data_IF_170998031216
#
_entry.id   IF_170998031216
#
_cell.length_a   1.000
_cell.length_b   1.000
_cell.length_c   1.000
_cell.angle_alpha   90.00
_cell.angle_beta   90.00
_cell.angle_gamma   90.00
#
_symmetry.space_group_name_H-M   'P 1'
#
loop_
_entity.id
_entity.type
_entity.pdbx_description
1 polymer ?
#
# COMPACT_ATOMS: atom_id res chain seq x y z
N UNK A 1 -27.23 -64.69 -6.30
CA UNK A 1 -27.92 -63.97 -6.91
C UNK A 1 -28.89 -62.55 -6.03
N UNK A 2 -28.17 -62.03 -5.14
CA UNK A 2 -28.63 -60.69 -4.34
C UNK A 2 -27.81 -59.88 -4.39
N UNK A 3 -26.54 -59.93 -5.13
CA UNK A 3 -25.85 -58.35 -5.34
C UNK A 3 -26.03 -57.52 -6.15
N UNK A 4 -26.39 -57.62 -7.36
CA UNK A 4 -26.60 -57.50 -8.62
C UNK A 4 -27.79 -56.63 -9.05
N UNK A 5 -28.88 -56.45 -7.90
CA UNK A 5 -30.22 -55.98 -8.03
C UNK A 5 -30.01 -54.59 -7.44
N UNK A 6 -28.72 -54.59 -6.15
CA UNK A 6 -29.03 -53.43 -5.42
C UNK A 6 -28.01 -52.50 -5.70
N UNK A 7 -27.38 -53.02 -6.63
CA UNK A 7 -26.42 -51.69 -7.42
C UNK A 7 -26.76 -50.98 -8.62
N UNK A 8 -27.90 -51.54 -9.22
CA UNK A 8 -29.18 -50.84 -10.36
C UNK A 8 -30.02 -49.50 -9.78
N UNK A 9 -30.53 -50.21 -9.08
CA UNK A 9 -31.53 -49.17 -8.11
C UNK A 9 -31.10 -47.97 -7.47
N UNK A 10 -29.47 -48.07 -6.89
CA UNK A 10 -28.28 -46.57 -6.76
C UNK A 10 -28.09 -45.79 -8.27
N UNK A 11 -27.94 -46.32 -8.61
CA UNK A 11 -28.01 -45.76 -9.85
C UNK A 11 -29.21 -45.02 -10.91
N UNK A 12 -30.33 -45.84 -10.59
CA UNK A 12 -31.23 -44.91 -11.05
C UNK A 12 -31.85 -43.77 -10.38
N UNK A 13 -31.41 -44.39 -9.25
CA UNK A 13 -32.29 -43.04 -8.16
C UNK A 13 -31.06 -41.56 -8.37
N UNK A 14 -29.70 -42.07 -8.49
CA UNK A 14 -28.87 -40.81 -8.18
C UNK A 14 -29.20 -39.96 -10.11
N UNK A 15 -29.95 -40.28 -10.79
CA UNK A 15 -29.56 -40.11 -12.25
C UNK A 15 -30.87 -39.34 -12.64
N UNK A 16 -31.99 -39.76 -11.63
CA UNK A 16 -33.14 -39.03 -11.92
C UNK A 16 -33.17 -37.51 -10.65
N UNK A 17 -32.74 -37.51 -9.54
CA UNK A 17 -32.10 -36.54 -9.06
C UNK A 17 -31.35 -34.87 -9.96
N UNK A 18 -31.05 -35.44 -10.91
CA UNK A 18 -29.78 -34.49 -11.35
C UNK A 18 -30.49 -34.38 -12.69
N UNK A 19 -31.99 -34.60 -13.30
CA UNK A 19 -32.73 -34.06 -14.30
C UNK A 19 -34.12 -33.17 -14.15
N UNK A 20 -34.05 -32.98 -12.97
CA UNK A 20 -35.49 -32.58 -12.14
C UNK A 20 -34.98 -30.89 -11.91
N UNK A 21 -33.93 -30.65 -12.07
CA UNK A 21 -33.96 -29.03 -12.37
C UNK A 21 -34.56 -28.43 -13.21
N UNK A 22 -35.62 -27.72 -13.17
CA UNK A 22 -36.69 -26.95 -13.77
C UNK A 22 -35.85 -26.37 -14.51
N UNK A 23 -36.06 -25.75 -15.78
CA UNK A 23 -35.53 -24.61 -16.26
C UNK A 23 -35.42 -23.58 -16.20
N UNK A 24 -37.12 -22.84 -15.37
CA UNK A 24 -37.19 -22.07 -14.95
C UNK A 24 -36.12 -21.52 -13.60
N UNK A 25 -35.41 -22.41 -13.35
CA UNK A 25 -34.74 -22.14 -11.56
C UNK A 25 -33.12 -21.61 -12.57
N UNK A 26 -33.20 -22.12 -13.72
CA UNK A 26 -31.48 -21.66 -14.08
C UNK A 26 -32.14 -20.57 -15.24
N UNK A 27 -33.45 -20.39 -15.46
CA UNK A 27 -33.12 -19.07 -15.76
C UNK A 27 -33.39 -17.80 -15.24
N UNK A 28 -34.05 -17.83 -13.79
CA UNK A 28 -34.04 -17.23 -12.75
C UNK A 28 -32.39 -17.33 -12.14
N UNK A 29 -31.71 -18.03 -12.12
CA UNK A 29 -30.32 -17.75 -11.54
C UNK A 29 -29.93 -17.19 -12.41
N UNK A 30 -29.93 -17.23 -14.01
CA UNK A 30 -28.78 -16.69 -15.19
C UNK A 30 -29.56 -14.96 -14.66
N UNK A 31 -30.92 -14.89 -14.98
CA UNK A 31 -31.10 -13.57 -14.99
C UNK A 31 -30.92 -12.87 -13.56
N UNK A 32 -31.17 -13.17 -12.28
CA UNK A 32 -30.53 -12.54 -11.37
C UNK A 32 -28.93 -12.25 -11.23
N UNK A 33 -28.25 -13.33 -12.07
CA UNK A 33 -26.78 -13.19 -12.48
C UNK A 33 -26.23 -12.34 -13.18
N UNK A 34 -27.07 -11.96 -14.70
CA UNK A 34 -27.20 -10.85 -15.46
C UNK A 34 -27.59 -9.75 -15.16
N UNK A 35 -28.60 -9.67 -13.73
CA UNK A 35 -29.00 -8.08 -13.55
C UNK A 35 -27.60 -7.42 -12.25
N UNK A 36 -27.18 -8.57 -11.22
CA UNK A 36 -26.33 -8.33 -11.13
C UNK A 36 -24.90 -7.59 -11.07
N UNK A 37 -24.78 -8.34 -12.68
CA UNK A 37 -23.81 -7.96 -13.70
C UNK A 37 -23.98 -6.29 -13.96
N UNK A 38 -25.09 -5.97 -13.84
CA UNK A 38 -25.38 -4.88 -14.78
C UNK A 38 -25.69 -3.64 -14.39
N UNK A 39 -25.57 -4.19 -12.76
CA UNK A 39 -25.31 -2.43 -11.73
C UNK A 39 -23.96 -2.04 -11.80
N UNK A 40 -23.93 -0.78 -11.94
CA UNK A 40 -22.83 -0.11 -11.72
C UNK A 40 -22.41 0.15 -10.23
N UNK A 41 -21.83 -0.86 -9.32
CA UNK A 41 -20.98 -1.00 -8.26
C UNK A 41 -20.35 0.34 -7.80
N UNK A 42 -19.80 0.66 -8.46
CA UNK A 42 -19.12 1.99 -8.91
C UNK A 42 -19.71 3.38 -9.11
N UNK A 43 -20.53 4.42 -8.16
CA UNK A 43 -20.72 5.61 -9.08
C UNK A 43 -19.86 6.80 -9.74
N UNK A 44 -18.68 6.65 -9.92
CA UNK A 44 -17.53 7.52 -10.06
C UNK A 44 -17.28 7.06 -11.28
N UNK A 45 -17.13 8.41 -12.02
CA UNK A 45 -16.89 8.43 -13.49
C UNK A 45 -15.49 7.62 -13.78
N UNK A 46 -15.11 7.31 -14.97
CA UNK A 46 -13.39 6.79 -15.21
C UNK A 46 -12.81 7.71 -14.52
N UNK A 47 -12.56 8.82 -14.74
CA UNK A 47 -11.74 9.72 -15.25
C UNK A 47 -10.74 10.34 -13.43
N UNK A 48 -12.10 10.16 -12.55
CA UNK A 48 -12.21 10.41 -11.78
C UNK A 48 -11.43 9.31 -10.72
N UNK A 49 -12.06 7.89 -11.15
CA UNK A 49 -11.00 7.12 -10.66
C UNK A 49 -9.92 6.70 -10.66
N UNK A 50 -9.44 6.97 -12.58
CA UNK A 50 -7.95 7.00 -13.12
C UNK A 50 -7.16 8.40 -11.79
N UNK A 51 -8.09 9.36 -11.26
CA UNK A 51 -6.90 10.76 -10.54
C UNK A 51 -6.79 10.06 -9.01
N UNK A 52 -7.72 9.56 -8.75
CA UNK A 52 -7.94 8.70 -7.05
C UNK A 52 -6.65 7.75 -7.40
N UNK A 53 -6.66 6.83 -8.60
CA UNK A 53 -5.66 5.80 -8.39
C UNK A 53 -4.01 6.23 -8.53
N UNK A 54 -4.01 7.70 -9.38
CA UNK A 54 -2.50 8.50 -8.97
C UNK A 54 -2.46 8.80 -8.09
N UNK A 55 -3.34 9.51 -7.42
CA UNK A 55 -2.89 10.21 -6.30
C UNK A 55 -2.53 9.12 -5.23
N UNK A 56 -2.96 8.31 -5.02
CA UNK A 56 -3.23 6.74 -4.31
C UNK A 56 -1.50 6.11 -4.57
N UNK A 57 -1.01 6.39 -5.93
CA UNK A 57 -0.10 5.54 -6.47
C UNK A 57 1.22 6.99 -6.28
N UNK A 58 1.13 7.94 -6.18
CA UNK A 58 1.99 8.95 -5.78
C UNK A 58 2.37 8.99 -4.14
N UNK A 59 1.13 8.55 -3.37
CA UNK A 59 1.38 8.81 -2.23
C UNK A 59 1.92 7.04 -1.69
N UNK A 60 1.71 6.13 -1.84
CA UNK A 60 2.36 4.85 -2.20
C UNK A 60 3.77 4.46 -2.26
N UNK A 61 4.08 5.27 -3.46
CA UNK A 61 5.96 5.89 -3.88
C UNK A 61 6.64 6.48 -2.62
N UNK A 62 5.70 7.43 -2.10
CA UNK A 62 6.78 7.86 -0.89
C UNK A 62 7.55 7.13 0.40
N UNK A 63 7.02 6.40 0.53
CA UNK A 63 7.57 5.49 1.54
C UNK A 63 8.70 4.24 1.20
N UNK A 64 8.70 3.57 0.10
CA UNK A 64 9.77 3.01 -0.54
C UNK A 64 10.78 3.93 -0.57
N UNK A 65 10.39 5.09 -1.59
CA UNK A 65 11.40 6.10 -1.77
C UNK A 65 12.54 6.70 -0.50
N UNK A 66 11.66 7.23 0.31
CA UNK A 66 12.22 8.02 1.54
C UNK A 66 13.26 6.68 2.37
N UNK A 67 12.94 5.38 2.31
CA UNK A 67 13.78 4.51 2.73
C UNK A 67 15.23 4.12 2.17
N UNK A 68 15.17 4.21 0.33
CA UNK A 68 16.17 3.92 0.01
C UNK A 68 17.16 5.22 -0.76
N UNK A 69 16.37 6.29 -1.05
CA UNK A 69 16.93 7.71 -0.72
C UNK A 69 17.85 7.50 0.18
N UNK A 70 18.04 7.26 1.55
CA UNK A 70 18.69 7.65 2.83
C UNK A 70 19.81 6.36 2.56
N UNK A 71 19.84 5.38 1.54
CA UNK A 71 20.63 4.65 2.11
C UNK A 71 21.99 5.20 1.68
N UNK A 72 22.01 5.80 0.30
CA UNK A 72 23.55 6.17 0.10
C UNK A 72 24.05 7.49 1.19
N UNK A 73 23.15 7.83 1.76
CA UNK A 73 23.50 9.18 2.81
C UNK A 73 24.20 8.77 4.30
N UNK A 74 23.91 7.27 4.76
CA UNK A 74 24.40 6.55 5.47
C UNK A 74 26.02 6.88 6.00
N UNK A 75 26.84 6.62 5.11
CA UNK A 75 28.28 7.23 5.22
C UNK A 75 28.78 8.43 5.84
N UNK A 76 27.54 9.05 5.16
CA UNK A 76 28.12 10.76 5.42
C UNK A 76 27.63 11.01 7.27
N UNK A 77 26.02 10.53 7.44
CA UNK A 77 25.70 10.02 8.57
C UNK A 77 26.63 9.82 9.70
N UNK A 78 27.08 8.71 9.27
CA UNK A 78 28.00 7.91 10.02
C UNK A 78 29.17 8.83 10.68
N UNK A 79 29.92 9.30 9.28
CA UNK A 79 30.79 10.40 9.60
C UNK A 79 30.81 11.78 10.70
N UNK A 80 29.52 12.28 10.37
CA UNK A 80 29.26 13.75 10.29
C UNK A 80 28.84 13.59 12.16
N UNK A 81 27.71 12.55 12.34
CA UNK A 81 27.51 12.55 14.12
C UNK A 81 28.76 11.84 14.65
N UNK A 82 29.96 11.13 14.13
CA UNK A 82 30.79 10.01 14.81
C UNK A 82 30.24 9.25 15.34
N UNK A 83 29.28 8.33 14.96
CA UNK A 83 28.59 7.34 15.25
C UNK A 83 29.37 6.23 14.36
N UNK A 84 29.33 4.73 14.76
CA UNK A 84 29.87 3.59 14.16
C UNK A 84 28.75 3.29 12.70
N UNK A 85 29.06 3.10 12.04
CA UNK A 85 28.15 2.29 10.61
C UNK A 85 26.99 1.72 11.24
N UNK A 86 27.24 0.83 12.78
CA UNK A 86 26.18 -0.23 13.30
C UNK A 86 24.95 0.74 13.62
N UNK A 87 25.52 1.91 14.60
CA UNK A 87 24.51 2.50 14.58
C UNK A 87 23.59 3.33 13.77
N UNK A 88 24.31 3.99 12.69
CA UNK A 88 23.52 4.19 11.70
C UNK A 88 22.97 3.81 10.97
N UNK A 89 22.59 2.44 10.54
CA UNK A 89 22.25 1.12 9.94
C UNK A 89 20.81 0.47 11.25
N UNK A 90 20.99 1.11 12.67
CA UNK A 90 20.00 1.06 13.19
C UNK A 90 18.59 2.04 12.88
N UNK A 91 19.46 3.14 12.68
CA UNK A 91 18.66 3.71 12.14
C UNK A 91 17.65 3.62 11.47
N UNK A 92 18.14 2.69 10.19
CA UNK A 92 17.66 2.39 8.95
C UNK A 92 16.36 0.68 9.50
N UNK A 93 16.91 0.05 10.25
CA UNK A 93 16.22 -0.87 11.09
C UNK A 93 14.95 -0.31 12.09
N UNK A 94 15.12 0.57 12.69
CA UNK A 94 13.96 1.68 13.48
C UNK A 94 12.96 1.96 12.62
N UNK A 95 13.94 2.65 11.71
CA UNK A 95 12.67 3.04 10.52
C UNK A 95 11.90 1.60 9.86
N UNK A 96 12.53 0.45 9.78
CA UNK A 96 11.51 -0.34 8.77
C UNK A 96 10.76 -0.79 10.11
N UNK A 97 10.70 -1.30 11.39
CA UNK A 97 10.45 -1.78 11.92
C UNK A 97 8.65 -0.90 12.86
N UNK A 98 8.61 0.33 12.47
CA UNK A 98 7.93 1.27 12.86
C UNK A 98 7.51 1.33 11.43
N UNK A 99 8.16 1.01 10.34
CA UNK A 99 6.80 1.12 8.86
C UNK A 99 5.89 -0.72 8.67
N UNK A 100 6.14 -1.24 9.33
CA UNK A 100 5.57 -2.36 9.57
C UNK A 100 4.59 -2.42 10.79
N UNK A 101 5.04 -1.73 11.56
CA UNK A 101 4.03 -1.25 12.82
C UNK A 101 2.77 -0.79 12.48
N UNK A 102 3.33 0.66 11.44
CA UNK A 102 2.41 2.11 11.31
C UNK A 102 0.92 1.16 10.76
N UNK A 103 1.02 0.62 9.66
CA UNK A 103 -0.54 0.02 9.10
C UNK A 103 -1.50 -0.83 9.63
N UNK A 104 -0.81 -1.00 11.27
CA UNK A 104 -2.04 -1.77 11.91
C UNK A 104 -2.50 -1.17 13.17
N UNK A 105 -2.24 0.80 12.74
CA UNK A 105 -2.88 1.27 13.85
C UNK A 105 -3.72 2.35 12.87
N UNK A 106 -3.03 2.82 11.81
CA UNK A 106 -3.53 3.78 10.58
C UNK A 106 -4.58 3.24 10.08
N UNK A 107 -4.69 1.97 9.88
CA UNK A 107 -5.60 1.25 8.79
C UNK A 107 -6.63 1.02 9.46
N UNK A 108 -6.94 0.89 10.72
CA UNK A 108 -8.57 0.94 11.37
C UNK A 108 -8.78 2.46 11.89
N UNK A 109 -7.85 3.21 11.86
CA UNK A 109 -8.21 4.73 12.50
C UNK A 109 -8.88 5.15 11.11
N UNK A 110 -8.43 4.58 9.78
CA UNK A 110 -8.94 5.48 8.19
C UNK A 110 -9.97 4.84 7.96
N UNK A 111 -10.71 3.58 8.68
CA UNK A 111 -11.80 2.82 8.08
C UNK A 111 -13.07 3.69 9.16
N UNK A 112 -12.39 4.04 10.59
CA UNK A 112 -13.69 4.87 11.37
C UNK A 112 -13.57 6.00 11.40
N UNK A 113 -12.39 7.21 10.84
CA UNK A 113 -12.62 8.39 10.59
C UNK A 113 -12.52 8.67 9.42
N UNK A 114 -12.62 8.15 8.32
CA UNK A 114 -12.48 8.72 6.67
C UNK A 114 -11.29 8.51 6.31
N UNK A 115 -10.79 7.88 5.20
CA UNK A 115 -9.63 8.04 4.23
C UNK A 115 -8.84 8.88 4.18
N UNK A 116 -9.66 10.65 3.53
CA UNK A 116 -9.15 11.46 3.69
C UNK A 116 -8.51 12.46 4.46
N UNK A 117 -8.84 12.51 5.76
CA UNK A 117 -8.54 13.13 6.71
C UNK A 117 -7.26 12.64 7.63
N UNK A 118 -7.30 11.44 8.10
CA UNK A 118 -6.23 10.40 7.97
C UNK A 118 -5.07 10.48 7.18
N UNK A 119 -5.40 10.26 5.84
CA UNK A 119 -4.29 10.35 4.85
C UNK A 119 -3.34 11.34 5.01
N UNK A 120 -4.26 13.16 4.97
CA UNK A 120 -3.45 14.31 5.41
C UNK A 120 -2.82 14.15 6.66
N UNK A 121 -3.37 13.57 7.96
CA UNK A 121 -2.33 13.86 9.18
C UNK A 121 -1.34 12.58 9.13
N UNK A 122 -1.20 11.79 8.56
CA UNK A 122 0.07 10.54 8.17
C UNK A 122 1.19 11.60 7.29
N UNK A 123 0.61 12.50 6.23
CA UNK A 123 1.71 13.43 5.37
C UNK A 123 2.05 14.64 6.19
N UNK A 124 0.90 14.94 6.97
CA UNK A 124 1.67 16.09 8.25
C UNK A 124 2.56 15.62 9.11
N UNK A 125 2.45 14.25 9.52
CA UNK A 125 3.55 13.42 10.36
C UNK A 125 4.64 12.63 9.45
N UNK A 126 4.48 12.87 8.60
CA UNK A 126 5.80 12.88 7.38
C UNK A 126 6.47 13.82 6.90
N UNK A 127 5.95 15.14 6.55
CA UNK A 127 6.64 16.11 6.80
C UNK A 127 7.15 17.04 8.05
N UNK A 128 6.35 17.13 8.86
CA UNK A 128 7.43 17.15 10.18
C UNK A 128 8.52 16.70 10.85
N UNK A 129 7.91 15.45 10.11
CA UNK A 129 9.39 14.51 10.69
C UNK A 129 10.52 14.96 9.52
N UNK A 130 10.37 14.90 8.31
CA UNK A 130 11.71 15.34 7.79
C UNK A 130 11.80 16.82 7.72
N UNK A 131 11.35 17.64 7.87
CA UNK A 131 11.93 18.98 8.74
C UNK A 131 12.73 18.85 9.59
N UNK A 132 11.99 18.33 10.78
CA UNK A 132 12.72 17.59 11.94
C UNK A 132 14.18 17.53 11.65
N UNK A 133 14.12 16.39 10.57
CA UNK A 133 15.33 15.47 10.05
C UNK A 133 16.17 15.99 9.58
N UNK A 134 15.78 17.49 8.52
CA UNK A 134 16.92 18.39 8.33
C UNK A 134 17.95 19.40 9.14
N UNK A 135 17.32 19.61 10.14
CA UNK A 135 17.92 20.27 11.72
C UNK A 135 18.44 19.41 12.24
N UNK A 136 18.60 18.48 12.26
CA UNK A 136 19.30 17.54 12.86
C UNK A 136 20.50 16.99 13.46
N UNK A 137 20.69 16.91 14.27
CA UNK A 137 22.42 17.04 14.59
C UNK A 137 23.10 16.08 15.97
N UNK A 138 21.94 15.18 16.28
CA UNK A 138 21.83 14.51 17.13
C UNK A 138 21.34 12.98 16.99
N UNK A 139 21.75 12.34 17.21
CA UNK A 139 21.69 10.88 17.18
C UNK A 139 20.23 10.07 17.35
N UNK A 140 19.92 10.43 18.69
CA UNK A 140 18.93 9.84 19.09
C UNK A 140 17.51 10.52 18.71
N UNK A 141 17.92 11.68 18.17
CA UNK A 141 16.53 12.33 18.18
C UNK A 141 16.14 12.14 16.52
N UNK A 142 17.50 12.16 15.39
CA UNK A 142 17.49 11.08 14.58
C UNK A 142 16.83 9.82 14.71
N UNK A 143 17.15 8.69 15.48
CA UNK A 143 16.20 7.80 15.55
C UNK A 143 14.51 8.00 15.76
N UNK A 144 14.03 8.69 16.59
CA UNK A 144 12.77 9.30 17.11
C UNK A 144 12.00 9.58 15.99
N UNK A 145 13.07 10.73 15.43
CA UNK A 145 12.21 11.57 14.38
C UNK A 145 12.31 10.49 13.01
N UNK A 146 13.31 9.47 12.86
CA UNK A 146 13.09 8.23 11.70
C UNK A 146 11.79 7.22 12.05
N UNK A 147 11.19 7.18 13.49
CA UNK A 147 10.44 6.49 13.69
C UNK A 147 8.77 7.29 13.32
N UNK A 148 8.92 8.54 13.19
CA UNK A 148 7.53 9.32 13.32
C UNK A 148 7.52 9.35 11.71
N UNK A 149 8.82 9.89 11.05
CA UNK A 149 8.66 9.81 9.11
C UNK A 149 8.19 7.91 8.83
N UNK A 150 8.47 6.98 9.40
CA UNK A 150 8.11 6.30 9.10
C UNK A 150 6.53 5.91 9.01
N UNK A 151 5.73 5.91 10.28
CA UNK A 151 4.77 5.88 10.94
C UNK A 151 3.82 7.34 9.49
N UNK A 152 4.31 8.12 9.16
CA UNK A 152 3.80 8.68 8.55
C UNK A 152 3.57 8.02 6.68
N UNK A 153 4.86 8.04 6.30
CA UNK A 153 5.10 7.49 4.76
C UNK A 153 4.14 6.10 4.70
N UNK A 154 4.34 5.33 5.46
CA UNK A 154 4.12 3.74 5.54
C UNK A 154 2.13 3.65 5.16
N UNK A 155 1.85 4.13 6.08
CA UNK A 155 0.29 4.87 6.32
C UNK A 155 0.18 4.71 4.87
N UNK A 156 0.34 5.89 4.14
CA UNK A 156 0.03 5.89 2.72
C UNK A 156 -0.01 4.52 1.91
N UNK A 157 0.58 3.64 1.83
CA UNK A 157 0.62 2.56 1.20
C UNK A 157 -0.98 1.83 1.73
N UNK A 158 -1.02 1.45 2.56
CA UNK A 158 -2.27 0.61 3.16
C UNK A 158 -3.58 1.70 2.70
N UNK A 159 -3.43 2.86 3.23
CA UNK A 159 -4.91 3.89 2.59
C UNK A 159 -4.97 3.85 1.41
N UNK A 160 -3.82 4.00 0.67
CA UNK A 160 -4.18 4.16 -0.96
C UNK A 160 -4.22 2.81 -1.53
N UNK A 161 -3.95 1.48 -0.48
CA UNK A 161 -4.73 0.33 -1.64
C UNK A 161 -6.08 0.28 -1.05
N UNK A 162 -6.83 0.89 0.42
CA UNK A 162 -7.51 0.65 0.63
C UNK A 162 -8.91 1.71 -0.18
N UNK A 163 -8.20 2.63 -0.49
CA UNK A 163 -8.84 3.95 -1.43
C UNK A 163 -9.00 2.55 -2.56
N UNK A 164 -8.56 2.41 -3.65
CA UNK A 164 -8.09 1.83 -4.79
C UNK A 164 -9.37 0.39 -4.54
N UNK A 165 -8.81 -0.38 -3.61
CA UNK A 165 -10.55 -1.58 -3.32
C UNK A 165 -11.73 -0.73 -3.18
N UNK A 166 -12.15 0.30 -2.47
CA UNK A 166 -12.94 0.87 -2.45
C UNK A 166 -13.93 1.69 -3.80
N UNK A 167 -12.74 2.17 -4.73
CA UNK A 167 -13.52 2.82 -5.85
C UNK A 167 -13.50 1.74 -7.13
N UNK A 168 -12.50 0.98 -6.88
CA UNK A 168 -12.45 -0.06 -8.61
C UNK A 168 -13.43 -1.33 -8.52
N UNK A 169 -14.07 -1.26 -9.43
CA UNK A 169 -15.04 -2.69 -9.42
C UNK A 169 -14.17 -4.24 -9.79
N UNK A 170 -14.82 -5.57 -9.29
CA UNK A 170 -13.87 -6.66 -9.08
C UNK A 170 -13.39 -7.09 -10.03
N UNK A 171 -13.47 -6.69 -11.35
CA UNK A 171 -13.36 -6.84 -12.62
C UNK A 171 -11.80 -5.94 -13.07
N UNK A 172 -11.81 -4.61 -12.34
CA UNK A 172 -11.09 -3.89 -13.10
C UNK A 172 -9.58 -3.90 -11.81
N UNK A 173 -10.05 -4.35 -10.50
CA UNK A 173 -9.13 -4.03 -9.68
C UNK A 173 -7.92 -4.08 -9.14
N UNK A 174 -7.74 -5.60 -10.28
CA UNK A 174 -6.52 -5.66 -10.63
C UNK A 174 -5.52 -4.99 -11.34
N UNK A 175 -6.16 -4.63 -12.35
CA UNK A 175 -5.49 -3.52 -13.49
C UNK A 175 -5.42 -2.10 -11.90
N UNK A 176 -5.46 -1.92 -11.82
CA UNK A 176 -5.93 -0.42 -10.72
C UNK A 176 -3.99 -0.32 -9.71
N UNK A 177 -4.82 -2.01 -8.99
CA UNK A 177 -3.63 -2.42 -7.99
C UNK A 177 -2.53 -2.58 -8.65
N UNK A 178 -2.55 -3.43 -9.75
CA UNK A 178 -0.83 -3.31 -10.80
C UNK A 178 -0.30 -1.98 -11.34
N UNK A 179 -0.74 -1.24 -11.47
CA UNK A 179 -0.70 0.73 -11.50
C UNK A 179 0.11 1.13 -10.03
N UNK A 180 -0.84 0.87 -9.05
CA UNK A 180 0.11 1.26 -7.63
C UNK A 180 1.13 0.59 -7.11
N UNK A 181 0.92 -0.67 -7.68
CA UNK A 181 2.36 -1.40 -7.31
C UNK A 181 3.31 -1.38 -8.34
N UNK A 182 3.20 -0.61 -9.30
CA UNK A 182 3.79 -0.05 -10.26
C UNK A 182 4.89 1.08 -9.40
N UNK A 183 4.28 2.31 -9.71
CA UNK A 183 4.34 3.14 -8.60
C UNK A 183 5.03 2.63 -7.44
N UNK A 184 5.37 1.93 -6.60
CA UNK A 184 5.31 1.90 -5.54
C UNK A 184 7.39 0.89 -5.80
N UNK A 185 6.87 0.36 -6.39
CA UNK A 185 8.31 -0.11 -6.98
C UNK A 185 9.50 1.06 -7.86
N UNK A 186 8.79 2.09 -8.21
CA UNK A 186 9.98 2.73 -8.71
C UNK A 186 10.87 3.49 -7.67
N UNK A 187 10.23 3.70 -6.20
CA UNK A 187 11.05 4.08 -4.99
C UNK A 187 12.14 3.57 -5.23
N UNK A 188 12.32 2.04 -4.46
CA UNK A 188 14.05 1.77 -4.48
C UNK A 188 14.41 2.13 -6.09
N UNK A 189 14.08 1.63 -7.44
CA UNK A 189 14.50 2.24 -8.26
C UNK A 189 15.32 3.33 -8.27
N UNK A 190 14.80 4.45 -8.17
CA UNK A 190 14.84 5.68 -8.47
C UNK A 190 15.55 6.40 -7.30
N UNK A 191 15.46 5.86 -6.01
CA UNK A 191 15.59 6.54 -4.68
C UNK A 191 17.72 6.23 -4.33
N UNK A 192 18.02 5.65 -4.59
CA UNK A 192 19.16 5.53 -4.73
C UNK A 192 20.16 6.23 -5.95
N UNK A 193 19.75 6.75 -6.48
CA UNK A 193 20.36 7.36 -7.77
C UNK A 193 20.06 8.94 -7.36
N UNK A 194 18.85 9.50 -7.13
CA UNK A 194 18.23 10.79 -6.30
C UNK A 194 19.58 11.33 -4.83
N UNK A 195 19.23 9.82 -4.14
CA UNK A 195 20.20 9.49 -2.67
C UNK A 195 21.45 10.32 -2.56
N UNK A 196 22.11 9.40 -3.74
CA UNK A 196 23.45 9.60 -4.02
C UNK A 196 23.84 10.75 -4.83
N UNK A 197 23.05 11.20 -5.62
CA UNK A 197 23.20 12.87 -6.22
C UNK A 197 22.52 13.75 -4.97
N UNK A 198 22.07 13.88 -4.19
CA UNK A 198 21.87 14.77 -3.27
C UNK A 198 22.50 14.71 -2.16
N UNK A 199 23.21 13.32 -1.56
CA UNK A 199 24.42 13.58 -0.61
C UNK A 199 25.73 13.65 -1.63
N UNK A 200 26.30 13.79 -2.34
CA UNK A 200 27.65 14.71 -2.76
C UNK A 200 27.02 16.11 -3.29
N UNK A 201 25.93 16.78 -3.45
CA UNK A 201 25.84 18.24 -3.72
C UNK A 201 25.50 18.89 -2.60
N UNK A 202 24.12 18.28 -1.56
CA UNK A 202 23.86 19.44 -0.59
C UNK A 202 24.37 18.56 1.10
N UNK A 203 25.27 17.66 1.06
CA UNK A 203 24.90 16.79 2.78
C UNK A 203 23.78 15.82 2.61
N UNK A 204 23.97 14.91 3.61
CA UNK A 204 22.88 14.18 4.15
C UNK A 204 21.54 15.00 4.49
N UNK A 205 22.04 16.43 4.98
CA UNK A 205 20.54 16.71 5.38
C UNK A 205 19.74 17.80 3.99
N UNK A 206 19.99 17.67 2.93
CA UNK A 206 19.32 18.12 1.19
C UNK A 206 18.62 16.58 0.88
N UNK A 207 18.78 15.54 1.26
CA UNK A 207 17.91 14.50 1.22
C UNK A 207 16.58 14.83 2.20
N UNK A 208 16.66 15.47 2.98
CA UNK A 208 15.37 15.72 4.21
C UNK A 208 14.22 16.57 3.18
N UNK A 209 15.41 17.71 3.01
CA UNK A 209 14.55 18.97 2.63
C UNK A 209 14.28 18.46 1.02
N UNK A 210 14.64 17.89 -0.10
CA UNK A 210 14.09 16.93 -0.89
C UNK A 210 12.44 16.51 -0.30
N UNK A 211 13.22 15.57 0.37
CA UNK A 211 11.60 14.56 1.37
C UNK A 211 10.89 15.37 1.42
N UNK A 212 10.86 16.59 1.97
CA UNK A 212 10.28 17.41 2.76
C UNK A 212 9.07 18.34 1.62
N UNK A 213 10.10 18.71 0.37
CA UNK A 213 9.36 19.36 -0.85
C UNK A 213 8.72 18.94 -1.75
N UNK A 214 9.30 17.59 -1.81
CA UNK A 214 8.68 16.76 -2.54
C UNK A 214 6.93 15.99 -1.96
N UNK A 215 7.21 15.94 -0.50
CA UNK A 215 5.79 15.21 0.08
C UNK A 215 4.87 16.22 0.49
#
# INVERSE_FOLDING_TARGET
MSSSEHASSLDIESKTSHEAETPAVQEEGKEAETVAADEPYSAFPRPLKVFIVTVASASGFMSPFAINIYMPAVPDISRHLHISSAQALLSLTTYLIFQGLSPSVWAPLSDTYGRRPILVCTFLVFLAANLGLSFTNVYWLLLVLRMLQACGASSAIAIGAGCISDVSQQKERGSYMGYFQFGTLLGPSIGPIVGGFMAQAWNWHGVFFFLSAFG
#
